data_IF_964186225304
#
_entry.id   IF_964186225304
#
_cell.length_a   1.000
_cell.length_b   1.000
_cell.length_c   1.000
_cell.angle_alpha   90.00
_cell.angle_beta   90.00
_cell.angle_gamma   90.00
#
_symmetry.space_group_name_H-M   'P 1'
#
loop_
_entity.id
_entity.type
_entity.pdbx_description
1 polymer ?
#
# COMPACT_ATOMS: atom_id res chain seq x y z
N UNK A 1 -5.53 2.80 11.84
CA UNK A 1 -5.10 3.76 11.59
C UNK A 1 -6.20 4.50 10.76
N UNK A 2 -6.58 3.72 9.80
CA UNK A 2 -7.41 4.19 8.08
C UNK A 2 -9.41 4.45 8.75
N UNK A 3 -9.67 3.65 10.12
CA UNK A 3 -10.75 4.10 10.12
C UNK A 3 -10.85 5.34 11.42
N UNK A 4 -9.85 5.38 12.06
CA UNK A 4 -9.45 6.72 12.91
C UNK A 4 -9.31 7.90 12.34
N UNK A 5 -8.24 7.97 11.06
CA UNK A 5 -8.45 8.97 10.15
C UNK A 5 -9.47 9.29 9.32
N UNK A 6 -10.52 8.38 8.99
CA UNK A 6 -11.55 8.40 8.55
C UNK A 6 -12.85 9.29 9.50
N UNK A 7 -12.99 8.67 10.63
CA UNK A 7 -13.80 9.08 11.87
C UNK A 7 -13.71 10.70 11.83
N UNK A 8 -12.68 11.03 12.28
CA UNK A 8 -11.93 12.43 12.88
C UNK A 8 -11.96 13.68 11.37
N UNK A 9 -12.24 12.70 10.10
CA UNK A 9 -12.73 13.73 8.27
C UNK A 9 -13.85 13.86 8.62
N UNK A 10 -14.99 12.60 9.08
CA UNK A 10 -16.42 12.93 8.56
C UNK A 10 -16.77 13.67 10.13
N UNK A 11 -16.53 13.56 10.98
CA UNK A 11 -17.22 14.31 12.30
C UNK A 11 -16.23 15.45 12.62
N UNK A 12 -15.03 15.30 12.90
CA UNK A 12 -14.49 17.05 13.42
C UNK A 12 -14.59 17.71 12.37
N UNK A 13 -13.98 17.58 11.21
CA UNK A 13 -13.76 18.60 9.70
C UNK A 13 -14.99 19.12 9.58
N UNK A 14 -16.10 18.92 9.67
CA UNK A 14 -17.11 19.89 9.03
C UNK A 14 -17.92 20.43 10.28
N UNK A 15 -17.58 19.94 11.82
CA UNK A 15 -17.53 20.59 13.14
C UNK A 15 -16.93 22.11 13.01
N UNK A 16 -15.83 22.02 12.55
CA UNK A 16 -15.00 22.82 12.63
C UNK A 16 -14.77 24.25 11.95
N UNK A 17 -15.45 23.35 10.37
CA UNK A 17 -15.67 24.27 9.49
C UNK A 17 -16.90 24.81 9.08
N UNK A 18 -17.73 24.57 9.92
CA UNK A 18 -18.81 24.67 10.59
C UNK A 18 -19.17 26.10 11.22
N UNK A 19 -18.17 25.91 12.47
CA UNK A 19 -18.12 26.47 14.05
C UNK A 19 -17.09 28.15 13.18
N UNK A 20 -16.25 27.35 12.22
CA UNK A 20 -15.78 28.76 11.45
C UNK A 20 -16.47 30.05 10.78
N UNK A 21 -17.41 28.90 9.80
CA UNK A 21 -18.37 29.86 9.06
C UNK A 21 -19.25 30.37 10.09
N UNK A 22 -19.55 29.82 11.30
CA UNK A 22 -20.59 30.61 12.44
C UNK A 22 -19.66 31.64 12.94
N UNK A 23 -18.81 31.54 13.31
CA UNK A 23 -17.72 32.46 14.11
C UNK A 23 -17.33 33.37 12.64
N UNK A 24 -17.51 33.23 11.79
CA UNK A 24 -17.63 34.58 10.57
C UNK A 24 -18.36 35.46 10.21
N UNK A 25 -19.78 34.52 9.84
CA UNK A 25 -21.20 35.15 9.89
C UNK A 25 -21.54 36.03 10.80
N UNK A 26 -21.37 35.45 12.08
CA UNK A 26 -21.54 36.19 13.62
C UNK A 26 -20.66 37.79 13.47
N UNK A 27 -19.38 37.51 12.92
CA UNK A 27 -18.49 38.43 13.13
C UNK A 27 -19.04 39.45 12.31
N UNK A 28 -19.68 38.66 11.04
CA UNK A 28 -20.20 39.73 10.00
C UNK A 28 -21.74 40.61 10.14
N UNK A 29 -22.04 40.17 11.17
CA UNK A 29 -23.36 40.34 11.51
C UNK A 29 -23.11 41.65 12.65
N UNK A 30 -22.10 41.37 13.06
CA UNK A 30 -21.35 42.69 14.04
C UNK A 30 -20.24 43.41 13.40
N UNK A 31 -20.01 43.46 12.18
CA UNK A 31 -19.36 44.45 11.50
C UNK A 31 -19.52 46.19 10.99
N UNK A 32 -20.77 46.64 11.23
CA UNK A 32 -21.11 47.87 11.45
C UNK A 32 -19.77 48.55 12.48
N UNK A 33 -18.66 47.62 13.36
CA UNK A 33 -17.91 48.75 13.70
C UNK A 33 -16.36 47.76 14.33
N UNK A 34 -16.57 46.40 13.59
CA UNK A 34 -15.78 45.33 13.34
C UNK A 34 -14.38 45.94 13.29
N UNK A 35 -13.30 45.75 13.60
CA UNK A 35 -12.04 46.24 13.39
C UNK A 35 -11.39 44.53 12.62
N UNK A 36 -10.97 45.10 11.12
CA UNK A 36 -10.50 43.74 10.54
C UNK A 36 -9.21 42.95 11.42
N UNK A 37 -8.91 41.89 11.37
CA UNK A 37 -7.86 40.92 12.48
C UNK A 37 -6.59 41.75 12.25
N UNK A 38 -6.21 41.61 13.01
CA UNK A 38 -4.81 42.78 13.11
C UNK A 38 -4.00 41.59 11.94
N UNK A 39 -3.09 42.55 11.48
CA UNK A 39 -2.15 42.48 10.82
C UNK A 39 -1.01 40.96 11.21
N UNK A 40 -1.16 41.38 12.94
CA UNK A 40 -0.24 40.00 13.43
C UNK A 40 -0.65 39.08 13.41
N UNK A 41 -1.87 38.84 13.79
CA UNK A 41 -2.80 37.85 13.93
C UNK A 41 -3.21 37.12 12.52
N UNK A 42 -3.01 37.77 11.44
CA UNK A 42 -3.62 36.79 9.86
C UNK A 42 -1.60 36.35 9.98
N UNK A 43 -0.49 37.13 10.08
CA UNK A 43 1.00 36.83 10.01
C UNK A 43 1.12 34.89 10.73
N UNK A 44 0.46 34.96 11.85
CA UNK A 44 0.55 34.36 13.08
C UNK A 44 0.07 33.04 12.37
N UNK A 45 -1.41 32.87 11.91
CA UNK A 45 -1.92 32.44 11.25
C UNK A 45 -0.97 31.59 9.87
N UNK A 46 -1.07 32.64 9.24
CA UNK A 46 -0.11 32.07 7.82
C UNK A 46 1.11 31.25 8.33
N UNK A 47 1.86 31.64 9.51
CA UNK A 47 3.11 31.21 10.13
C UNK A 47 2.33 29.60 10.47
N UNK A 48 1.42 29.25 10.97
CA UNK A 48 0.91 27.94 11.59
C UNK A 48 0.43 27.05 10.59
N UNK A 49 -0.64 27.21 9.50
CA UNK A 49 -0.44 27.31 8.26
C UNK A 49 0.39 26.72 7.62
N UNK A 50 1.59 27.54 6.86
CA UNK A 50 3.15 27.05 6.54
C UNK A 50 3.93 26.02 7.56
N UNK A 51 3.46 26.05 8.52
CA UNK A 51 4.05 24.82 9.40
C UNK A 51 3.41 23.44 9.61
N UNK A 52 2.09 23.53 9.22
CA UNK A 52 1.43 22.62 9.08
C UNK A 52 1.61 21.62 7.83
N UNK A 53 1.57 22.38 6.70
CA UNK A 53 1.92 22.28 5.18
C UNK A 53 3.38 21.58 5.75
N UNK A 54 4.22 21.96 6.10
CA UNK A 54 5.84 21.14 6.25
C UNK A 54 5.51 19.96 7.38
N UNK A 55 5.25 19.85 8.17
CA UNK A 55 5.11 18.87 8.97
C UNK A 55 4.20 17.91 8.11
N UNK A 56 3.35 18.20 7.49
CA UNK A 56 2.43 17.68 6.66
C UNK A 56 3.26 16.66 5.51
N UNK A 57 3.89 17.57 4.53
CA UNK A 57 5.29 17.34 3.69
C UNK A 57 6.14 16.67 3.96
N UNK A 58 6.63 17.00 5.25
CA UNK A 58 7.87 16.08 5.56
C UNK A 58 7.75 14.90 6.58
N UNK A 59 6.47 14.56 7.03
CA UNK A 59 6.22 13.64 7.74
C UNK A 59 5.43 12.24 6.75
N UNK A 60 5.49 12.72 5.83
CA UNK A 60 4.44 11.99 4.37
C UNK A 60 3.95 10.61 4.76
N UNK A 61 2.94 10.51 5.62
CA UNK A 61 2.50 9.75 6.54
C UNK A 61 1.81 8.46 5.26
N UNK A 62 0.96 8.91 4.43
CA UNK A 62 0.57 8.03 3.15
C UNK A 62 1.68 7.47 2.28
N UNK A 63 2.82 8.26 2.03
CA UNK A 63 3.83 8.16 1.42
C UNK A 63 3.64 8.51 -0.31
N UNK A 64 2.86 9.17 -0.49
CA UNK A 64 2.30 9.91 -1.57
C UNK A 64 3.14 10.70 -2.61
N UNK A 65 4.43 11.20 -1.44
CA UNK A 65 5.46 11.91 -2.57
C UNK A 65 6.72 11.22 -2.63
N UNK A 66 6.57 10.02 -2.36
CA UNK A 66 7.81 9.29 -2.86
C UNK A 66 8.70 9.01 -3.88
N UNK A 67 8.28 9.62 -5.22
CA UNK A 67 8.90 10.76 -6.10
C UNK A 67 9.91 11.77 -6.29
N UNK A 68 9.69 12.33 -4.83
CA UNK A 68 10.32 14.19 -4.97
C UNK A 68 10.82 13.57 -3.68
N UNK A 69 10.90 12.98 -2.30
CA UNK A 69 11.23 12.59 -1.26
C UNK A 69 11.41 11.46 -0.93
N UNK A 70 12.75 10.95 -0.60
CA UNK A 70 12.38 9.59 0.48
C UNK A 70 11.73 9.57 1.17
N UNK A 71 11.12 8.26 1.26
CA UNK A 71 10.16 7.62 2.39
C UNK A 71 10.51 7.19 3.21
N UNK A 72 12.18 7.11 3.53
CA UNK A 72 12.45 6.54 4.74
C UNK A 72 14.06 7.39 4.52
N UNK A 73 14.34 8.02 5.53
CA UNK A 73 15.56 8.82 5.59
C UNK A 73 16.91 8.00 6.51
N UNK A 74 16.41 7.56 7.41
CA UNK A 74 17.30 6.22 8.34
C UNK A 74 16.54 4.96 8.25
N UNK A 75 16.65 3.60 7.65
CA UNK A 75 17.30 3.39 6.64
C UNK A 75 16.87 4.56 5.46
N UNK A 76 17.86 4.55 4.64
CA UNK A 76 17.50 5.08 3.20
C UNK A 76 16.61 4.23 2.47
N UNK A 77 15.54 4.90 1.81
CA UNK A 77 14.43 4.32 0.92
C UNK A 77 14.28 5.26 0.11
N UNK A 78 14.51 5.19 -1.38
CA UNK A 78 13.69 5.92 -2.59
C UNK A 78 13.76 5.59 -3.67
N UNK A 79 12.14 5.44 -4.63
CA UNK A 79 11.90 5.04 -5.50
C UNK A 79 11.79 5.86 -6.31
N UNK A 80 12.31 6.83 -7.18
CA UNK A 80 12.28 7.35 -8.49
C UNK A 80 11.43 7.16 -9.49
N UNK A 81 10.34 7.62 -10.14
CA UNK A 81 9.51 7.76 -10.61
C UNK A 81 9.69 6.62 -11.47
N UNK A 82 10.65 7.01 -12.63
CA UNK A 82 10.55 6.34 -13.80
C UNK A 82 10.94 4.48 -13.58
N UNK A 83 11.56 4.04 -12.09
CA UNK A 83 11.61 2.76 -11.66
C UNK A 83 10.25 2.08 -11.39
N UNK A 84 9.14 3.19 -10.91
CA UNK A 84 7.91 2.95 -10.89
C UNK A 84 7.22 2.55 -12.19
N UNK A 85 7.51 3.10 -13.09
CA UNK A 85 7.08 3.15 -14.34
C UNK A 85 7.21 1.88 -15.43
N UNK A 86 9.00 1.59 -14.77
CA UNK A 86 9.27 0.07 -15.82
C UNK A 86 8.72 -0.89 -14.77
N UNK A 87 8.20 -0.95 -13.59
CA UNK A 87 7.69 -1.80 -12.83
C UNK A 87 6.16 -2.18 -13.10
N UNK A 88 5.31 -0.95 -13.39
CA UNK A 88 3.68 -1.01 -13.68
C UNK A 88 4.12 -1.54 -14.99
N UNK A 89 5.18 -1.26 -16.22
CA UNK A 89 4.94 -2.16 -17.49
C UNK A 89 4.98 -3.69 -17.12
N UNK A 90 5.70 -4.29 -16.29
CA UNK A 90 6.00 -5.30 -16.15
C UNK A 90 5.09 -5.93 -15.65
N UNK A 91 4.05 -5.48 -14.85
CA UNK A 91 3.10 -5.99 -13.97
C UNK A 91 1.62 -5.91 -15.07
N UNK A 92 1.79 -4.87 -16.07
CA UNK A 92 0.64 -5.29 -16.58
C UNK A 92 0.06 -6.11 -18.28
N UNK A 93 1.42 -6.81 -18.36
CA UNK A 93 0.90 -8.12 -19.03
C UNK A 93 0.47 -9.11 -17.87
N UNK A 94 0.85 -9.56 -16.93
CA UNK A 94 0.08 -10.58 -15.64
C UNK A 94 -1.33 -9.89 -15.89
N UNK A 95 -1.99 -8.58 -15.44
CA UNK A 95 -2.76 -8.12 -15.25
C UNK A 95 -3.76 -8.63 -16.48
N UNK A 96 -3.14 -8.63 -17.59
CA UNK A 96 -4.65 -8.47 -18.83
C UNK A 96 -4.63 -9.97 -19.35
N UNK A 97 -4.19 -11.09 -18.30
CA UNK A 97 -3.88 -12.40 -18.84
C UNK A 97 -5.37 -12.97 -17.29
N UNK A 98 -5.42 -12.01 -16.80
CA UNK A 98 -6.69 -12.61 -15.37
C UNK A 98 -7.96 -11.79 -16.43
N UNK A 99 -9.09 -12.85 -16.66
CA UNK A 99 -10.41 -12.35 -17.29
C UNK A 99 -11.20 -11.31 -16.50
N UNK A 100 -11.53 -11.16 -17.52
CA UNK A 100 -12.43 -9.81 -16.87
C UNK A 100 -14.06 -10.13 -15.85
N UNK A 101 -14.33 -11.23 -15.26
CA UNK A 101 -14.84 -12.24 -14.64
C UNK A 101 -14.75 -12.86 -13.76
N UNK A 102 -13.58 -12.89 -13.92
CA UNK A 102 -12.98 -13.98 -12.66
C UNK A 102 -12.31 -13.44 -11.65
N UNK A 103 -13.08 -14.36 -10.35
CA UNK A 103 -12.26 -13.81 -8.83
C UNK A 103 -11.37 -13.55 -8.58
N UNK A 104 -10.39 -12.63 -7.89
CA UNK A 104 -9.03 -12.38 -7.78
C UNK A 104 -8.75 -12.33 -6.57
N UNK A 105 -7.89 -12.82 -5.59
CA UNK A 105 -7.28 -12.41 -4.58
C UNK A 105 -5.93 -11.22 -5.00
N UNK A 106 -6.35 -10.33 -4.41
CA UNK A 106 -4.76 -9.44 -4.85
C UNK A 106 -3.98 -8.27 -3.37
N UNK A 107 -2.79 -8.01 -4.20
CA UNK A 107 -2.28 -7.13 -3.32
C UNK A 107 -2.86 -5.72 -2.94
N UNK A 108 -2.59 -4.88 -2.04
CA UNK A 108 -3.44 -3.60 -2.26
C UNK A 108 -3.06 -2.45 -3.10
N UNK A 109 -1.99 -2.47 -3.64
CA UNK A 109 -1.66 -1.58 -4.87
C UNK A 109 -2.39 -2.46 -6.27
N UNK A 110 -3.00 -3.73 -6.43
CA UNK A 110 -3.03 -3.77 -7.45
C UNK A 110 -4.66 -4.00 -7.36
N UNK A 111 -5.03 -4.10 -6.19
CA UNK A 111 -6.82 -4.20 -5.98
C UNK A 111 -7.92 -2.84 -7.05
N UNK A 112 -7.06 -1.41 -6.51
CA UNK A 112 -7.59 -0.86 -7.40
C UNK A 112 -7.73 -1.45 -9.13
N UNK A 113 -6.93 -1.86 -10.07
CA UNK A 113 -7.12 -2.03 -11.05
C UNK A 113 -8.03 -3.35 -11.20
N UNK A 114 -8.36 -4.16 -10.23
CA UNK A 114 -8.85 -5.28 -10.31
C UNK A 114 -10.63 -5.04 -9.50
N UNK A 115 -11.04 -3.41 -9.29
CA UNK A 115 -12.09 -3.20 -8.49
C UNK A 115 -13.29 -3.13 -9.07
N UNK A 116 -13.24 -3.73 -10.63
CA UNK A 116 -14.32 -3.75 -10.87
C UNK A 116 -15.01 -5.20 -11.09
N UNK A 117 -14.04 -6.02 -10.77
CA UNK A 117 -14.06 -7.50 -10.92
C UNK A 117 -15.80 -7.81 -9.69
N UNK A 118 -16.26 -8.72 -9.86
CA UNK A 118 -17.05 -9.12 -8.65
C UNK A 118 -17.04 -9.80 -7.67
N UNK A 119 -15.87 -10.40 -7.66
CA UNK A 119 -15.29 -10.53 -6.29
C UNK A 119 -13.69 -10.45 -6.08
N UNK A 120 -13.58 -9.72 -5.68
CA UNK A 120 -12.17 -9.35 -5.24
C UNK A 120 -11.36 -9.23 -3.68
N UNK A 121 -10.54 -9.66 -3.64
CA UNK A 121 -10.25 -10.01 -1.94
C UNK A 121 -8.99 -9.48 -1.93
N UNK A 122 -8.51 -8.70 -0.49
CA UNK A 122 -7.03 -8.33 -0.38
C UNK A 122 -6.61 -10.14 0.27
N UNK A 123 -5.24 -10.26 -0.58
CA UNK A 123 -4.16 -12.06 -0.58
C UNK A 123 -4.11 -11.23 1.34
N UNK A 124 -3.44 -12.03 1.86
CA UNK A 124 -3.87 -13.45 2.11
C UNK A 124 -5.16 -14.09 1.99
N UNK A 125 -6.00 -13.40 2.10
CA UNK A 125 -7.69 -14.02 2.27
C UNK A 125 -8.40 -14.08 0.42
N UNK A 126 -8.61 -15.69 0.70
CA UNK A 126 -8.70 -16.37 -0.97
C UNK A 126 -9.94 -16.62 -1.37
N UNK A 127 -10.78 -16.74 0.44
CA UNK A 127 -12.16 -16.94 0.24
C UNK A 127 -13.27 -15.90 0.33
N UNK A 128 -14.38 -15.83 -0.46
CA UNK A 128 -15.82 -15.31 -0.60
C UNK A 128 -16.79 -16.08 -0.21
N UNK A 129 -17.94 -15.50 -0.05
CA UNK A 129 -19.01 -15.91 -0.09
C UNK A 129 -19.85 -16.01 -1.26
N UNK A 130 -20.44 -16.34 -1.93
CA UNK A 130 -21.00 -16.06 -3.67
C UNK A 130 -22.38 -15.74 -3.22
N UNK A 131 -23.34 -15.27 -3.97
CA UNK A 131 -24.93 -15.18 -4.12
C UNK A 131 -25.40 -16.48 -3.49
N UNK A 132 -25.26 -17.91 -3.90
CA UNK A 132 -25.78 -18.62 -3.48
C UNK A 132 -25.35 -19.31 -1.71
N UNK A 133 -24.56 -18.37 -1.30
CA UNK A 133 -23.95 -18.44 0.44
C UNK A 133 -23.12 -19.84 0.29
N UNK A 134 -22.43 -19.88 -0.48
CA UNK A 134 -21.22 -21.29 -0.49
C UNK A 134 -20.18 -20.56 -0.82
N UNK A 135 -19.05 -20.91 -0.19
CA UNK A 135 -18.08 -20.39 0.44
C UNK A 135 -17.38 -21.27 -1.07
N UNK A 136 -16.29 -20.18 -1.86
CA UNK A 136 -15.45 -20.42 -2.74
C UNK A 136 -14.23 -19.66 -2.58
N UNK A 137 -13.33 -20.21 -3.66
CA UNK A 137 -11.80 -19.91 -3.44
C UNK A 137 -11.70 -19.04 -4.75
N UNK A 138 -10.98 -18.00 -5.24
CA UNK A 138 -10.92 -17.36 -5.66
C UNK A 138 -10.26 -17.95 -6.92
N UNK A 139 -10.25 -17.39 -8.18
CA UNK A 139 -9.46 -18.21 -9.40
C UNK A 139 -8.14 -18.22 -9.61
N UNK A 140 -8.22 -16.95 -9.16
CA UNK A 140 -6.40 -16.39 -9.60
C UNK A 140 -6.43 -15.48 -8.52
N UNK A 141 -5.00 -15.33 -7.89
CA UNK A 141 -4.00 -15.02 -7.02
C UNK A 141 -3.13 -13.90 -7.82
N UNK A 142 -2.71 -12.87 -7.80
CA UNK A 142 -1.85 -12.04 -8.00
C UNK A 142 -0.88 -10.42 -7.22
N UNK A 143 0.29 -10.72 -6.83
CA UNK A 143 0.49 -10.20 -5.67
C UNK A 143 1.82 -9.19 -6.10
N UNK A 144 1.81 -8.68 -5.84
CA UNK A 144 3.42 -7.53 -6.01
C UNK A 144 4.33 -7.90 -4.86
N UNK A 145 5.29 -8.39 -4.81
CA UNK A 145 6.44 -8.10 -3.65
C UNK A 145 7.31 -7.56 -3.94
N UNK A 146 7.66 -6.56 -5.11
CA UNK A 146 8.65 -5.82 -5.63
C UNK A 146 8.42 -4.66 -4.35
N UNK A 147 7.72 -4.31 -3.87
CA UNK A 147 6.99 -2.99 -3.12
C UNK A 147 7.82 -3.34 -1.85
N UNK A 148 6.75 -4.76 -1.32
CA UNK A 148 7.47 -5.84 -0.04
C UNK A 148 8.19 -5.48 0.20
N UNK A 149 9.50 -5.96 -0.64
CA UNK A 149 10.49 -6.84 -0.32
C UNK A 149 11.80 -5.00 -0.20
N UNK A 150 11.57 -3.74 -1.30
CA UNK A 150 12.43 -2.86 -1.21
C UNK A 150 12.04 -2.21 -0.10
N UNK A 151 10.80 -2.55 0.33
CA UNK A 151 10.57 -1.29 2.02
C UNK A 151 10.67 -1.91 2.86
N UNK A 152 10.66 -3.11 3.42
CA UNK A 152 10.98 -4.08 4.12
C UNK A 152 12.18 -3.48 5.49
N UNK A 153 13.38 -3.21 4.43
CA UNK A 153 14.31 -2.47 5.70
C UNK A 153 13.82 -1.00 6.40
N UNK A 154 13.15 -0.13 5.44
CA UNK A 154 12.84 0.90 6.68
C UNK A 154 11.16 0.29 7.45
N UNK A 155 10.66 -0.07 6.62
CA UNK A 155 9.15 -0.73 7.47
C UNK A 155 8.54 -1.64 8.33
N UNK A 156 8.76 -2.25 9.46
CA UNK A 156 8.21 -3.26 9.80
C UNK A 156 6.91 -4.20 9.28
N UNK A 157 6.17 -3.19 9.07
CA UNK A 157 4.58 -3.78 8.48
C UNK A 157 4.94 -4.60 7.04
N UNK A 158 6.02 -3.55 6.32
CA UNK A 158 6.56 -4.16 4.82
C UNK A 158 6.85 -5.57 4.98
N UNK A 159 7.88 -5.69 5.90
CA UNK A 159 8.38 -7.31 6.27
C UNK A 159 7.79 -7.95 7.00
N UNK A 160 7.21 -7.83 7.56
CA UNK A 160 6.12 -8.93 8.66
C UNK A 160 4.92 -9.03 7.41
N UNK A 161 4.58 -8.34 6.11
CA UNK A 161 3.68 -8.40 5.14
C UNK A 161 4.41 -9.96 4.56
N UNK A 162 5.51 -9.59 3.94
CA UNK A 162 6.71 -10.38 3.06
C UNK A 162 6.63 -11.57 4.21
N UNK A 163 6.62 -11.55 4.80
CA UNK A 163 7.08 -12.68 6.10
C UNK A 163 5.92 -13.77 5.99
N UNK A 164 4.47 -12.94 6.26
CA UNK A 164 3.51 -13.93 5.36
C UNK A 164 2.97 -14.56 4.21
N UNK A 165 3.47 -13.62 3.44
CA UNK A 165 2.60 -13.95 1.72
C UNK A 165 3.92 -14.65 1.01
N UNK A 166 5.29 -14.66 1.20
CA UNK A 166 5.87 -15.73 0.35
C UNK A 166 5.67 -17.27 1.34
N UNK A 167 5.77 -17.35 2.19
CA UNK A 167 5.69 -19.02 2.79
C UNK A 167 3.88 -19.37 2.33
N UNK A 168 2.96 -18.46 1.70
CA UNK A 168 1.46 -18.32 1.77
C UNK A 168 1.69 -18.81 0.29
N UNK A 169 2.76 -18.51 -0.96
CA UNK A 169 2.40 -18.70 -2.01
C UNK A 169 3.55 -20.24 -2.24
N UNK A 170 4.37 -20.43 -1.60
CA UNK A 170 5.08 -21.43 -1.21
C UNK A 170 3.93 -22.84 -1.20
N UNK A 171 3.30 -22.30 -0.47
CA UNK A 171 2.04 -23.48 0.37
C UNK A 171 1.03 -24.03 -0.32
N UNK A 172 0.84 -22.88 -1.84
CA UNK A 172 -0.27 -22.65 -2.55
C UNK A 172 0.25 -23.61 -3.77
N UNK A 173 1.82 -22.94 -4.40
CA UNK A 173 2.28 -23.72 -5.03
C UNK A 173 2.58 -25.39 -4.89
N UNK A 174 2.98 -25.56 -3.72
CA UNK A 174 3.18 -27.16 -3.25
C UNK A 174 2.05 -27.66 -2.88
N UNK A 175 1.11 -27.11 -2.66
CA UNK A 175 0.09 -28.37 -2.61
C UNK A 175 -0.79 -28.60 -3.88
N UNK A 176 -0.15 -27.85 -4.86
CA UNK A 176 -1.15 -28.07 -6.22
C UNK A 176 -2.21 -27.40 -6.30
N UNK A 177 -2.60 -26.87 -5.63
CA UNK A 177 -3.68 -25.95 -5.81
C UNK A 177 -3.67 -24.63 -6.22
N UNK A 178 -2.78 -23.88 -6.78
CA UNK A 178 -2.88 -23.33 -7.09
C UNK A 178 -1.58 -23.05 -8.01
N UNK A 179 -1.42 -23.04 -9.10
CA UNK A 179 -0.23 -22.96 -10.40
C UNK A 179 0.01 -21.46 -10.30
N UNK A 180 1.86 -21.29 -10.51
CA UNK A 180 2.25 -20.18 -10.73
C UNK A 180 2.29 -20.06 -12.35
N UNK A 181 1.82 -19.32 -12.94
CA UNK A 181 1.12 -19.20 -14.57
C UNK A 181 1.97 -18.28 -14.66
N UNK A 182 2.57 -17.03 -14.08
CA UNK A 182 3.52 -15.60 -14.46
C UNK A 182 4.55 -15.10 -13.30
N UNK A 183 5.08 -14.74 -13.74
CA UNK A 183 6.77 -14.11 -12.43
C UNK A 183 7.03 -12.81 -13.09
N UNK A 184 7.08 -11.95 -12.98
CA UNK A 184 7.63 -10.60 -13.49
C UNK A 184 8.20 -9.59 -12.44
N UNK A 185 9.31 -8.97 -12.59
CA UNK A 185 9.47 -8.01 -11.66
C UNK A 185 9.15 -8.18 -10.00
N UNK A 186 9.09 -8.96 -9.05
CA UNK A 186 8.48 -9.41 -8.03
C UNK A 186 6.80 -9.22 -7.95
N UNK A 187 6.54 -9.72 -9.28
CA UNK A 187 4.83 -9.96 -9.24
C UNK A 187 4.72 -11.26 -9.49
N UNK A 188 4.00 -11.71 -8.67
CA UNK A 188 3.21 -13.34 -9.12
C UNK A 188 2.25 -13.72 -9.29
N UNK A 189 1.80 -14.55 -10.32
CA UNK A 189 0.62 -15.15 -10.67
C UNK A 189 0.03 -15.90 -10.27
N UNK A 190 -0.90 -16.73 -9.89
CA UNK A 190 -1.28 -17.68 -9.48
C UNK A 190 -2.60 -17.93 -9.99
N UNK A 191 -3.09 -19.67 -10.52
CA UNK A 191 -4.28 -19.55 -11.15
C UNK A 191 -4.40 -20.74 -10.80
N UNK A 192 -5.97 -21.11 -9.93
CA UNK A 192 -6.63 -22.31 -9.29
C UNK A 192 -6.33 -23.47 -10.01
N UNK A 193 -5.72 -24.54 -9.61
CA UNK A 193 -5.72 -25.60 -10.12
C UNK A 193 -5.31 -25.68 -11.36
N UNK A 194 -4.38 -24.75 -11.80
CA UNK A 194 -3.41 -25.19 -13.19
C UNK A 194 -2.57 -25.49 -13.27
N UNK A 195 -1.55 -26.25 -13.49
CA UNK A 195 -0.10 -26.52 -13.54
C UNK A 195 0.74 -25.42 -14.11
N UNK A 196 1.64 -25.23 -12.95
CA UNK A 196 2.59 -24.12 -13.00
C UNK A 196 3.64 -24.02 -14.18
N UNK A 197 3.95 -22.80 -14.90
CA UNK A 197 4.67 -22.42 -15.82
C UNK A 197 5.82 -22.01 -15.74
N UNK A 198 7.05 -23.44 -16.09
CA UNK A 198 8.37 -23.44 -15.35
C UNK A 198 9.41 -22.42 -15.54
N UNK A 199 8.98 -21.42 -16.29
CA UNK A 199 10.03 -20.17 -16.37
C UNK A 199 9.48 -19.34 -15.33
N UNK A 200 8.26 -19.07 -15.31
CA UNK A 200 7.56 -18.34 -14.07
C UNK A 200 7.83 -18.66 -12.25
N UNK A 201 8.26 -20.23 -12.09
CA UNK A 201 8.83 -20.84 -11.58
C UNK A 201 10.24 -20.30 -10.64
N UNK A 202 11.02 -20.93 -12.26
CA UNK A 202 12.42 -20.38 -11.95
C UNK A 202 12.67 -19.14 -11.40
N UNK A 203 11.79 -17.94 -12.11
CA UNK A 203 11.40 -16.81 -11.35
C UNK A 203 11.27 -16.35 -10.07
N UNK A 204 10.14 -17.01 -9.69
CA UNK A 204 9.50 -17.30 -8.48
C UNK A 204 10.84 -17.80 -7.36
N UNK A 205 11.12 -18.91 -7.56
CA UNK A 205 12.53 -19.28 -7.03
C UNK A 205 13.93 -18.21 -6.62
N UNK A 206 14.22 -17.98 -7.68
CA UNK A 206 15.54 -17.16 -7.66
C UNK A 206 15.11 -15.50 -6.92
N UNK A 207 13.59 -15.55 -7.13
CA UNK A 207 13.15 -13.99 -6.13
C UNK A 207 13.00 -14.55 -5.03
N UNK A 208 12.35 -15.56 -4.61
CA UNK A 208 12.73 -16.25 -3.14
C UNK A 208 13.96 -16.27 -2.20
N UNK A 209 14.90 -17.04 -3.15
CA UNK A 209 16.07 -17.40 -2.73
C UNK A 209 16.65 -15.87 -2.47
N UNK A 210 16.73 -14.94 -3.18
CA UNK A 210 17.09 -13.58 -2.70
C UNK A 210 16.38 -12.92 -1.99
N UNK A 211 14.68 -13.16 -1.51
CA UNK A 211 14.79 -12.31 -0.28
C UNK A 211 15.15 -13.34 1.28
N UNK A 212 15.68 -14.45 1.45
CA UNK A 212 15.63 -15.77 2.31
C UNK A 212 17.14 -15.24 2.44
N UNK A 213 18.02 -15.08 1.35
CA UNK A 213 19.51 -14.63 1.56
C UNK A 213 19.89 -13.20 2.24
N UNK A 214 18.61 -12.24 2.17
CA UNK A 214 18.51 -11.07 2.48
C UNK A 214 18.56 -11.06 3.89
N UNK A 215 17.33 -12.17 4.31
CA UNK A 215 16.53 -11.99 5.93
C UNK A 215 18.05 -12.59 6.91
N UNK A 216 18.67 -13.70 5.94
CA UNK A 216 19.59 -14.20 6.85
C UNK A 216 20.83 -13.34 7.46
N UNK A 217 21.48 -12.51 6.34
CA UNK A 217 22.39 -11.19 5.98
C UNK A 217 21.82 -10.23 7.18
N UNK A 218 20.47 -9.48 7.33
CA UNK A 218 19.96 -8.75 7.76
C UNK A 218 20.11 -9.82 9.78
N UNK A 219 19.97 -10.95 9.96
CA UNK A 219 20.30 -11.43 11.30
C UNK A 219 21.51 -11.54 11.72
N UNK A 220 22.46 -11.73 10.67
CA UNK A 220 23.74 -12.28 10.92
C UNK A 220 24.29 -10.24 11.46
N UNK A 221 23.97 -9.70 10.97
CA UNK A 221 24.28 -8.21 11.34
C UNK A 221 23.67 -7.64 12.70
N UNK A 222 22.49 -7.80 12.92
CA UNK A 222 22.25 -7.60 13.96
C UNK A 222 22.33 -8.33 15.73
N UNK A 223 23.30 -10.06 15.19
CA UNK A 223 23.70 -10.73 16.71
C UNK A 223 25.26 -10.16 16.26
N UNK A 224 25.92 -9.88 15.16
CA UNK A 224 27.17 -8.81 15.56
C UNK A 224 27.14 -7.33 16.41
N UNK A 225 26.27 -6.78 15.97
CA UNK A 225 25.94 -5.32 16.58
C UNK A 225 25.28 -5.78 18.17
N UNK A 226 25.36 -6.92 18.65
CA UNK A 226 24.67 -6.99 19.78
C UNK A 226 23.53 -6.00 20.00
N UNK A 227 22.52 -5.66 19.48
CA UNK A 227 20.86 -5.15 19.45
C UNK A 227 20.18 -6.15 19.34
N UNK A 228 19.93 -6.46 20.45
CA UNK A 228 18.23 -7.10 21.32
C UNK A 228 16.67 -6.35 20.74
#
# INVERSE_FOLDING_TARGET
>A
VLSITIRYAMTVVPGLFYGAILWWAKKESEVESSQIPSPKFQRFWVVCICLSLFFTFTSNPNRTFYFLVPDSVQPWVYVPAHQQWQHVSQMRPLLAKIPDDASVAATTYIIPHLSSRRAILRFPRMQFRNDAREVEKVEYIIVDLWRLNRYRVAFKSDRQRLEKIVPRIEELYNSGEYGITGFRDGVVLMEKGVVSNLDAVGGWENFEEGVRRQESGDRMKKEEEGVQ
#
